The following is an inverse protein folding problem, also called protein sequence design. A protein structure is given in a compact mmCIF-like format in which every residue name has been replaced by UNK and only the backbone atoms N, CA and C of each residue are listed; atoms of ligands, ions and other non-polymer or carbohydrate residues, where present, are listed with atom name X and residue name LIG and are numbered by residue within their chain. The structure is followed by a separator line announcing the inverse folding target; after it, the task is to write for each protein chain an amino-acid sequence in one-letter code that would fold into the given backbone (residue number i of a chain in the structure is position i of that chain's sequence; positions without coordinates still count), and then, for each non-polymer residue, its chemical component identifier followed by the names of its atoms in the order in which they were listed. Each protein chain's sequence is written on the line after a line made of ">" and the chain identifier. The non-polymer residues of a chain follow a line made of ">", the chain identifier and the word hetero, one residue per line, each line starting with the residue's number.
data_IF_233577196327
#
_entry.id   IF_233577196327
#
_cell.length_a   1.000
_cell.length_b   1.000
_cell.length_c   1.000
_cell.angle_alpha   90.00
_cell.angle_beta   90.00
_cell.angle_gamma   90.00
#
_symmetry.space_group_name_H-M   'P 1'
#
loop_
_entity.id
_entity.type
_entity.pdbx_description
1 polymer ?
#
# COMPACT_ATOMS: atom_id res chain seq x y z
N UNK A 1 0.94 22.24 -1.36
CA UNK A 1 2.04 21.61 -2.33
C UNK A 1 1.06 20.70 -2.79
N UNK A 2 1.03 20.25 -4.31
CA UNK A 2 0.73 19.45 -5.01
C UNK A 2 1.39 17.80 -4.26
N UNK A 3 0.90 17.04 -3.75
CA UNK A 3 0.78 15.73 -3.55
C UNK A 3 0.47 14.57 -4.11
N UNK A 4 1.17 14.13 -5.23
CA UNK A 4 1.52 13.32 -6.27
C UNK A 4 2.21 11.93 -5.77
N UNK A 5 1.62 10.82 -6.76
CA UNK A 5 2.56 9.74 -6.62
C UNK A 5 3.52 9.75 -6.94
N UNK A 6 3.87 10.52 -8.02
CA UNK A 6 4.99 10.66 -8.97
C UNK A 6 6.24 11.45 -7.90
N UNK A 7 5.76 12.72 -7.40
CA UNK A 7 6.54 12.94 -6.08
C UNK A 7 7.21 12.61 -5.38
N UNK A 8 6.07 11.82 -4.59
CA UNK A 8 6.31 10.69 -3.50
C UNK A 8 6.83 9.62 -3.75
N UNK A 9 7.47 9.07 -5.06
CA UNK A 9 8.15 7.74 -5.49
C UNK A 9 9.55 7.94 -5.74
N UNK A 10 9.84 9.54 -6.35
CA UNK A 10 10.85 10.11 -6.22
C UNK A 10 11.78 10.53 -4.80
N UNK A 11 11.27 10.98 -3.66
CA UNK A 11 11.33 11.24 -2.25
C UNK A 11 11.42 9.86 -1.78
N UNK A 12 10.40 9.32 -1.38
CA UNK A 12 10.69 8.39 -0.79
C UNK A 12 10.94 6.76 -0.88
N UNK A 13 12.05 6.24 0.39
CA UNK A 13 12.24 5.05 0.53
C UNK A 13 10.60 4.14 0.26
N UNK A 14 10.62 2.90 -0.30
CA UNK A 14 9.48 1.83 0.10
C UNK A 14 9.25 1.69 1.68
N UNK A 15 9.83 1.86 2.51
CA UNK A 15 9.99 1.46 3.46
C UNK A 15 9.20 2.94 4.40
N UNK A 16 9.81 4.22 3.61
CA UNK A 16 9.25 4.81 4.56
C UNK A 16 7.96 5.53 4.10
N UNK A 17 7.45 5.56 2.57
CA UNK A 17 6.62 5.45 2.63
C UNK A 17 4.81 4.58 3.42
N UNK A 18 5.75 2.93 3.60
CA UNK A 18 5.05 2.08 3.99
C UNK A 18 4.55 2.66 5.44
N UNK A 19 5.71 3.51 6.15
CA UNK A 19 5.02 3.97 7.38
C UNK A 19 4.48 4.96 7.71
N UNK A 20 4.91 5.88 6.67
CA UNK A 20 3.54 6.92 6.11
C UNK A 20 2.39 6.35 6.02
N UNK A 21 1.89 5.56 5.23
CA UNK A 21 0.80 4.80 4.95
C UNK A 21 -0.01 4.44 6.33
N UNK A 22 0.94 3.09 7.54
CA UNK A 22 0.48 2.62 8.25
C UNK A 22 -0.04 4.02 9.43
N UNK A 23 0.78 5.10 9.18
CA UNK A 23 0.35 5.71 10.16
C UNK A 23 -0.46 6.86 9.90
N UNK A 24 -1.18 7.32 9.04
CA UNK A 24 -2.32 7.68 8.26
C UNK A 24 -3.39 7.15 8.29
N UNK A 25 -3.39 5.68 7.89
CA UNK A 25 -4.55 4.69 7.98
C UNK A 25 -4.98 4.45 9.71
N UNK A 26 -4.11 4.53 10.59
CA UNK A 26 -4.24 4.11 12.19
C UNK A 26 -4.82 5.72 12.43
N UNK A 27 -4.65 7.07 11.92
CA UNK A 27 -5.09 8.20 12.42
C UNK A 27 -6.72 8.22 11.96
N UNK A 28 -6.55 7.49 10.79
CA UNK A 28 -7.93 7.93 10.37
C UNK A 28 -9.20 6.95 11.22
N UNK A 29 -8.59 5.58 11.53
CA UNK A 29 -9.31 4.84 12.47
C UNK A 29 -9.75 5.00 13.86
N UNK A 30 -8.50 5.60 14.11
CA UNK A 30 -8.80 6.10 15.52
C UNK A 30 -9.99 7.44 15.76
N UNK A 31 -9.76 8.20 14.79
CA UNK A 31 -10.87 9.51 14.25
C UNK A 31 -12.27 8.18 13.92
N UNK A 32 -12.99 7.50 13.32
CA UNK A 32 -13.48 7.24 13.29
C UNK A 32 -14.22 6.33 14.33
N UNK A 33 -13.54 5.61 15.13
CA UNK A 33 -13.45 4.65 16.09
C UNK A 33 -14.16 5.73 17.35
N UNK A 34 -13.50 6.93 17.46
CA UNK A 34 -14.17 7.95 18.20
C UNK A 34 -15.66 8.59 17.80
N UNK A 35 -15.60 8.69 16.36
CA UNK A 35 -17.03 9.07 16.34
C UNK A 35 -18.26 8.39 16.49
N UNK A 36 -17.49 6.84 16.32
CA UNK A 36 -18.67 6.28 16.89
C UNK A 36 -19.08 6.08 18.09
N UNK A 37 -18.34 6.32 19.10
CA UNK A 37 -18.15 6.03 20.78
C UNK A 37 -19.64 7.96 21.33
N UNK A 38 -19.00 8.77 20.74
CA UNK A 38 -19.74 9.81 20.58
C UNK A 38 -21.19 9.90 20.25
N UNK A 39 -21.18 9.15 19.35
CA UNK A 39 -22.58 9.15 18.44
C UNK A 39 -23.51 8.24 19.66
N UNK A 40 -22.57 7.43 20.86
CA UNK A 40 -24.01 6.65 21.71
C UNK A 40 -23.93 7.37 22.72
N UNK A 41 -25.38 8.41 23.24
CA UNK A 41 -25.59 8.58 24.37
C UNK A 41 -25.49 8.29 25.23
N UNK A 42 -24.81 8.15 26.56
CA UNK A 42 -24.22 8.00 27.78
C UNK A 42 -25.44 9.10 28.56
N UNK A 43 -26.38 8.55 29.33
CA UNK A 43 -27.52 9.56 30.20
C UNK A 43 -27.33 10.37 31.40
N UNK A 44 -25.80 9.88 31.79
CA UNK A 44 -25.39 10.43 33.08
C UNK A 44 -24.00 11.26 33.02
N UNK A 45 -22.75 11.01 32.02
CA UNK A 45 -21.77 11.94 32.37
C UNK A 45 -21.36 13.02 31.82
N UNK A 46 -21.04 13.94 32.84
CA UNK A 46 -21.02 15.50 32.37
C UNK A 46 -19.78 15.76 31.16
N UNK A 47 -21.09 15.88 30.07
CA UNK A 47 -19.65 16.30 29.16
C UNK A 47 -18.52 16.61 29.12
N UNK A 48 -17.17 16.59 28.50
CA UNK A 48 -16.28 17.65 28.72
C UNK A 48 -16.61 19.26 28.20
N UNK A 49 -15.95 19.78 28.06
CA UNK A 49 -16.40 21.29 27.43
C UNK A 49 -16.45 20.84 25.86
N UNK A 50 -17.12 21.11 25.07
CA UNK A 50 -17.06 20.68 23.54
C UNK A 50 -15.86 21.59 23.05
N UNK A 51 -14.81 22.11 23.13
CA UNK A 51 -13.54 23.09 22.85
C UNK A 51 -12.91 21.77 23.17
N UNK A 52 -12.95 21.04 24.19
CA UNK A 52 -11.89 19.90 24.38
C UNK A 52 -12.11 19.02 23.09
N UNK A 53 -13.18 18.42 23.11
CA UNK A 53 -13.69 17.29 22.41
C UNK A 53 -13.48 17.61 21.12
N UNK A 54 -13.74 18.72 20.65
CA UNK A 54 -13.31 19.48 19.04
C UNK A 54 -11.62 19.35 18.57
N UNK A 55 -10.87 19.96 19.48
CA UNK A 55 -9.72 19.79 19.49
C UNK A 55 -8.97 18.56 19.34
N UNK A 56 -9.21 17.58 20.22
CA UNK A 56 -8.61 16.17 20.24
C UNK A 56 -9.23 15.75 18.98
N UNK A 57 -10.95 15.67 18.25
CA UNK A 57 -11.01 14.94 17.23
C UNK A 57 -10.47 15.66 15.92
N UNK A 58 -9.78 17.08 15.70
CA UNK A 58 -8.93 17.66 15.20
C UNK A 58 -8.03 17.22 14.92
N UNK A 59 -6.84 17.03 15.61
CA UNK A 59 -5.99 16.15 15.94
C UNK A 59 -5.53 14.97 15.39
N UNK A 60 -6.63 14.14 15.78
CA UNK A 60 -6.79 12.52 14.78
C UNK A 60 -7.83 11.98 13.61
N UNK A 61 -8.57 13.22 13.11
CA UNK A 61 -8.49 13.05 11.85
C UNK A 61 -7.83 13.46 10.82
N UNK A 62 -7.82 12.79 9.75
CA UNK A 62 -7.56 13.28 8.59
C UNK A 62 -7.92 14.35 8.17
N UNK A 63 -7.07 15.32 7.75
CA UNK A 63 -7.23 16.77 7.04
C UNK A 63 -7.24 16.18 5.32
N UNK A 64 -8.00 17.00 4.44
CA UNK A 64 -8.07 16.82 3.11
C UNK A 64 -6.63 16.53 2.43
N UNK A 65 -5.73 17.43 2.97
CA UNK A 65 -4.31 16.91 2.61
C UNK A 65 -3.35 15.69 2.81
N UNK A 66 -3.69 15.43 4.11
CA UNK A 66 -3.32 13.87 4.70
C UNK A 66 -4.24 13.25 4.21
N UNK A 67 -5.71 12.94 3.53
CA UNK A 67 -6.29 11.77 3.09
C UNK A 67 -5.64 11.91 1.67
N UNK A 68 -5.17 13.23 0.64
CA UNK A 68 -4.87 12.93 -0.46
C UNK A 68 -3.59 12.21 -0.63
N UNK A 69 -2.53 12.81 0.31
CA UNK A 69 -1.26 12.09 0.51
C UNK A 69 -1.61 10.56 0.96
N UNK A 70 -2.64 10.06 2.03
CA UNK A 70 -2.91 8.70 1.50
C UNK A 70 -3.08 7.79 0.48
N UNK A 71 -4.23 8.41 -0.41
CA UNK A 71 -3.94 7.85 -1.47
C UNK A 71 -2.81 7.76 -2.34
N UNK A 72 -2.59 8.93 -2.53
CA UNK A 72 -0.81 8.96 -3.08
C UNK A 72 0.31 7.97 -3.02
N UNK A 73 0.45 8.03 -1.59
CA UNK A 73 1.11 6.90 -1.17
C UNK A 73 0.54 5.15 -1.60
N UNK A 74 -0.26 4.95 -1.54
CA UNK A 74 -1.09 3.81 -1.35
C UNK A 74 -0.69 3.15 -3.32
N UNK A 75 -1.01 4.84 -3.80
CA UNK A 75 -0.81 4.16 -5.61
C UNK A 75 0.72 4.16 -5.60
N UNK A 76 1.98 5.36 -5.53
CA UNK A 76 3.11 4.85 -5.09
C UNK A 76 3.75 3.50 -4.49
N UNK A 77 3.42 2.87 -3.28
CA UNK A 77 3.59 1.61 -2.71
C UNK A 77 3.43 0.51 -4.00
N UNK A 78 2.33 0.62 -4.18
CA UNK A 78 1.49 -0.27 -5.51
C UNK A 78 2.76 -0.19 -6.35
N UNK A 79 3.23 0.83 -7.39
CA UNK A 79 4.04 1.03 -8.33
C UNK A 79 5.28 0.45 -8.16
N UNK A 80 6.15 0.87 -7.16
CA UNK A 80 7.08 0.28 -6.60
C UNK A 80 7.25 -1.34 -6.35
N UNK A 81 6.31 -1.96 -5.73
CA UNK A 81 6.21 -3.17 -5.76
C UNK A 81 6.53 -3.98 -7.16
N UNK A 82 5.33 -3.78 -7.83
CA UNK A 82 5.04 -4.03 -9.17
C UNK A 82 6.18 -4.02 -9.80
N UNK A 83 6.86 -2.69 -10.11
CA UNK A 83 8.19 -2.54 -10.40
C UNK A 83 9.41 -3.53 -9.82
N UNK A 84 9.06 -3.73 -8.71
CA UNK A 84 10.09 -5.10 -8.27
C UNK A 84 9.53 -6.47 -8.23
N UNK A 85 8.78 -6.58 -8.46
CA UNK A 85 7.40 -8.16 -8.87
C UNK A 85 8.97 -8.56 -10.19
N UNK A 86 9.19 -8.06 -11.25
CA UNK A 86 9.90 -8.08 -12.26
C UNK A 86 11.75 -9.15 -12.13
N UNK A 87 12.28 -7.87 -11.26
CA UNK A 87 13.40 -7.95 -10.84
C UNK A 87 13.42 -9.66 -9.66
N UNK A 88 12.41 -9.56 -9.05
CA UNK A 88 12.23 -10.94 -8.14
C UNK A 88 12.04 -12.04 -9.02
N UNK A 89 11.05 -11.95 -9.67
CA UNK A 89 10.72 -13.41 -10.56
C UNK A 89 12.37 -13.62 -11.65
N UNK A 90 13.02 -12.38 -11.93
CA UNK A 90 14.54 -12.61 -12.56
C UNK A 90 15.06 -13.28 -11.50
N UNK A 91 15.09 -13.25 -10.09
CA UNK A 91 16.22 -14.11 -9.43
C UNK A 91 15.48 -15.07 -9.03
N UNK A 92 14.39 -15.16 -8.57
CA UNK A 92 13.98 -16.75 -8.73
C UNK A 92 14.14 -17.77 -10.18
N UNK A 93 14.11 -17.18 -10.96
CA UNK A 93 14.58 -17.90 -12.32
C UNK A 93 16.23 -17.92 -12.31
N UNK A 94 16.82 -17.28 -11.82
CA UNK A 94 18.39 -17.29 -11.73
C UNK A 94 19.19 -18.22 -10.46
N UNK A 95 17.67 -18.30 -9.77
CA UNK A 95 18.00 -19.42 -8.91
C UNK A 95 17.47 -20.95 -8.92
N UNK A 96 16.87 -21.23 -10.03
CA UNK A 96 16.54 -22.39 -10.56
C UNK A 96 14.96 -22.48 -10.61
N UNK A 97 14.41 -22.02 -9.87
CA UNK A 97 12.64 -21.57 -9.73
C UNK A 97 12.20 -22.12 -11.20
N UNK A 98 11.44 -22.72 -11.48
CA UNK A 98 10.22 -23.16 -12.48
C UNK A 98 9.08 -22.07 -12.28
N UNK A 99 8.94 -21.83 -13.80
CA UNK A 99 7.09 -21.31 -13.72
C UNK A 99 6.29 -21.74 -13.02
N UNK A 100 6.07 -23.16 -12.29
CA UNK A 100 5.24 -23.25 -11.87
C UNK A 100 5.43 -22.87 -9.87
N UNK A 101 6.76 -22.89 -9.64
CA UNK A 101 7.15 -22.45 -8.64
C UNK A 101 6.78 -20.75 -8.25
N UNK A 102 7.24 -19.85 -9.38
CA UNK A 102 6.62 -18.96 -9.63
C UNK A 102 4.77 -18.38 -10.00
N UNK A 103 4.28 -19.26 -10.36
CA UNK A 103 3.09 -19.05 -10.21
C UNK A 103 2.49 -19.51 -9.24
N UNK A 104 2.45 -20.42 -8.15
CA UNK A 104 2.38 -20.40 -6.88
C UNK A 104 2.79 -19.48 -5.86
N UNK A 105 3.76 -18.81 -6.17
CA UNK A 105 4.12 -17.83 -5.44
C UNK A 105 3.51 -16.35 -5.58
N UNK A 106 3.08 -16.16 -7.03
CA UNK A 106 2.51 -15.37 -7.21
C UNK A 106 0.28 -15.23 -7.04
N UNK A 107 0.33 -16.78 -6.90
CA UNK A 107 -1.39 -17.08 -6.75
C UNK A 107 -1.74 -17.07 -8.17
N UNK A 108 -1.10 -17.19 -9.14
CA UNK A 108 -1.86 -17.12 -10.26
C UNK A 108 -1.31 -18.77 -11.52
N UNK A 109 -2.32 -19.06 -12.26
CA UNK A 109 -1.27 -20.09 -13.11
C UNK A 109 -0.20 -20.12 -13.58
N UNK A 110 0.98 -21.18 -14.08
CA UNK A 110 1.84 -21.11 -14.71
C UNK A 110 2.20 -19.81 -15.86
N UNK A 111 1.27 -20.27 -16.41
CA UNK A 111 1.08 -19.77 -18.47
C UNK A 111 0.96 -18.24 -18.19
N UNK A 112 -0.21 -17.89 -16.80
CA UNK A 112 -0.11 -16.20 -17.12
C UNK A 112 1.22 -15.40 -15.92
N UNK A 113 2.07 -16.34 -15.21
CA UNK A 113 2.74 -15.44 -14.37
C UNK A 113 3.99 -15.63 -15.66
N UNK A 114 3.99 -16.29 -16.76
CA UNK A 114 4.67 -16.25 -17.67
C UNK A 114 4.36 -15.12 -18.64
N UNK A 115 3.28 -14.82 -19.07
CA UNK A 115 2.57 -13.47 -20.08
C UNK A 115 2.45 -12.40 -19.18
N UNK A 116 2.51 -12.13 -18.39
CA UNK A 116 2.77 -10.46 -17.27
C UNK A 116 4.35 -10.68 -17.46
N UNK A 117 4.98 -11.33 -16.66
CA UNK A 117 6.52 -10.68 -17.33
C UNK A 117 7.52 -11.65 -17.64
N UNK A 118 6.80 -12.02 -19.06
CA UNK A 118 7.81 -12.50 -20.22
C UNK A 118 8.49 -11.41 -20.90
N UNK A 119 8.01 -10.30 -20.75
CA UNK A 119 9.02 -8.45 -21.40
C UNK A 119 10.20 -8.31 -20.62
N UNK A 120 10.22 -8.76 -19.15
CA UNK A 120 10.93 -8.31 -18.33
C UNK A 120 12.57 -8.95 -18.64
N UNK A 121 12.14 -10.05 -19.45
CA UNK A 121 13.35 -10.93 -19.86
C UNK A 121 13.97 -10.44 -20.82
N UNK A 122 15.36 -9.88 -20.81
CA UNK A 122 15.83 -9.88 -22.54
C UNK A 122 16.62 -11.48 -22.66
N UNK A 123 16.69 -12.18 -21.65
CA UNK A 123 17.55 -13.49 -22.05
C UNK A 123 16.41 -14.90 -22.03
N UNK A 124 16.57 -15.16 -23.45
CA UNK A 124 15.88 -16.48 -23.74
C UNK A 124 16.03 -17.90 -23.20
N UNK A 125 17.14 -17.47 -22.28
CA UNK A 125 17.08 -19.06 -20.96
C UNK A 125 16.63 -18.66 -19.73
N UNK A 126 16.64 -17.41 -19.19
CA UNK A 126 15.72 -16.99 -17.85
C UNK A 126 14.40 -16.97 -18.34
N UNK A 127 13.60 -16.73 -19.87
CA UNK A 127 12.67 -16.49 -20.13
C UNK A 127 11.53 -18.15 -20.18
N UNK A 128 12.47 -19.00 -20.63
CA UNK A 128 11.94 -20.13 -21.06
C UNK A 128 10.89 -19.83 -22.20
N UNK A 129 10.56 -21.68 -22.05
CA UNK A 129 9.30 -21.91 -23.23
C UNK A 129 7.98 -21.33 -22.38
N UNK A 130 6.79 -20.68 -22.44
CA UNK A 130 5.58 -21.00 -21.88
C UNK A 130 5.25 -21.96 -21.55
N UNK A 131 5.26 -22.11 -20.10
CA UNK A 131 4.41 -23.17 -19.69
C UNK A 131 2.79 -23.76 -20.08
N UNK A 132 2.54 -24.90 -20.14
CA UNK A 132 1.38 -25.17 -20.64
C UNK A 132 -0.03 -24.75 -19.70
#
# INVERSE_FOLDING_TARGET
>A
MTITPEVLDDELSLSAAANRLSYLTRKDAEATSRNVVAVLPDEDDAAPPAVWADVHAQDTSLDSEEALELLALGEAISRKAHEHDSAAVLAARRAGADWADIGLALGVDPATAWDQHRDAFDDDELRGERPA
#
